data_IF_673626338910
#
_entry.id   IF_673626338910
#
_cell.length_a   1.000
_cell.length_b   1.000
_cell.length_c   1.000
_cell.angle_alpha   90.00
_cell.angle_beta   90.00
_cell.angle_gamma   90.00
#
_symmetry.space_group_name_H-M   'P 1'
#
loop_
_entity.id
_entity.type
_entity.pdbx_description
1 polymer ?
#
# COMPACT_ATOMS: atom_id res chain seq x y z
N UNK A 1 7.61 13.96 -9.02
CA UNK A 1 8.44 13.27 -8.20
C UNK A 1 7.18 12.96 -6.98
N UNK A 2 6.05 13.65 -7.07
CA UNK A 2 4.62 12.76 -6.48
C UNK A 2 4.16 11.76 -6.74
N UNK A 3 4.69 11.01 -7.72
CA UNK A 3 4.27 9.85 -8.24
C UNK A 3 4.05 8.39 -7.13
N UNK A 4 3.21 7.81 -6.73
CA UNK A 4 3.43 6.70 -6.05
C UNK A 4 3.48 6.76 -4.78
N UNK A 5 2.32 7.31 -3.87
CA UNK A 5 2.01 7.38 -2.30
C UNK A 5 2.84 8.22 -1.33
N UNK A 6 3.70 9.04 -2.11
CA UNK A 6 4.73 10.02 -1.60
C UNK A 6 6.07 9.63 -0.97
N UNK A 7 5.78 7.97 -0.27
CA UNK A 7 6.77 7.64 0.11
C UNK A 7 7.89 6.94 -0.30
N UNK A 8 7.92 7.03 -2.08
CA UNK A 8 9.31 6.38 -2.16
C UNK A 8 10.32 7.25 -1.01
N UNK A 9 11.16 6.73 -0.62
CA UNK A 9 12.08 7.16 -0.04
C UNK A 9 13.41 8.08 -0.42
N UNK A 10 14.20 7.34 -1.76
CA UNK A 10 15.24 7.68 -2.60
C UNK A 10 14.55 9.43 -2.99
N UNK A 11 12.69 9.58 -3.26
CA UNK A 11 12.37 11.51 -3.53
C UNK A 11 12.26 12.40 -3.04
N UNK A 12 11.81 11.29 -1.53
CA UNK A 12 11.77 12.45 -0.24
C UNK A 12 13.29 12.96 0.26
N UNK A 13 14.15 12.11 0.28
CA UNK A 13 15.75 11.86 0.59
C UNK A 13 16.26 13.14 -0.07
N UNK A 14 16.31 13.18 -1.89
CA UNK A 14 16.62 14.21 -2.35
C UNK A 14 16.28 15.55 -2.45
N UNK A 15 15.03 15.75 -2.14
CA UNK A 15 14.16 16.27 -2.30
C UNK A 15 14.66 17.32 -0.63
N UNK A 16 15.00 16.62 0.55
CA UNK A 16 15.59 17.45 1.79
C UNK A 16 16.68 17.44 1.63
N UNK A 17 17.64 16.78 1.26
CA UNK A 17 19.41 17.19 0.71
C UNK A 17 19.30 18.40 0.20
N UNK A 18 18.37 18.68 -1.03
CA UNK A 18 18.60 19.72 -1.61
C UNK A 18 18.34 21.06 -0.88
N UNK A 19 16.53 21.10 -0.70
CA UNK A 19 16.62 21.98 0.43
C UNK A 19 17.28 22.49 1.44
N UNK A 20 17.70 21.35 2.09
CA UNK A 20 18.88 21.72 3.43
C UNK A 20 20.21 22.38 2.72
N UNK A 21 20.79 21.93 1.54
CA UNK A 21 22.06 22.50 0.74
C UNK A 21 21.88 23.66 -0.15
N UNK A 22 20.80 23.80 -0.59
CA UNK A 22 20.43 24.77 -1.50
C UNK A 22 19.63 25.75 -1.30
N UNK A 23 18.36 25.54 -0.30
CA UNK A 23 17.69 26.33 -0.27
C UNK A 23 17.79 27.65 0.78
N UNK A 24 18.05 29.26 0.48
CA UNK A 24 18.05 30.43 0.97
C UNK A 24 17.30 30.61 2.23
N UNK A 25 17.90 30.86 3.41
CA UNK A 25 16.74 31.89 4.54
C UNK A 25 15.72 32.46 3.34
N UNK A 26 14.46 31.87 4.15
CA UNK A 26 13.24 32.66 3.58
C UNK A 26 13.06 32.03 2.32
N UNK A 27 13.55 31.14 1.52
CA UNK A 27 12.85 30.32 0.40
C UNK A 27 11.90 29.50 0.81
N UNK A 28 11.11 29.57 -0.28
CA UNK A 28 9.61 28.93 -0.28
C UNK A 28 10.04 27.35 -1.30
N UNK A 29 9.81 26.43 -1.06
CA UNK A 29 9.22 25.25 -1.70
C UNK A 29 7.74 24.70 -2.20
N UNK A 30 7.46 24.18 -3.20
CA UNK A 30 6.95 24.10 -4.38
C UNK A 30 6.35 22.62 -4.59
N UNK A 31 5.74 21.69 -4.10
CA UNK A 31 4.57 22.36 -2.76
C UNK A 31 5.39 22.40 -1.53
N UNK A 32 4.80 22.93 -0.96
CA UNK A 32 4.97 23.69 0.35
C UNK A 32 4.63 22.36 1.27
N UNK A 33 3.58 21.94 1.77
CA UNK A 33 3.26 20.75 1.91
C UNK A 33 2.26 19.30 1.28
N UNK A 34 2.44 18.69 2.27
CA UNK A 34 1.84 17.34 1.24
C UNK A 34 1.38 16.35 2.04
N UNK A 35 -0.23 15.82 1.98
CA UNK A 35 -0.68 14.91 2.96
C UNK A 35 -1.06 14.04 2.15
N UNK A 36 -0.96 13.09 3.25
CA UNK A 36 -0.97 11.13 2.87
C UNK A 36 -2.33 10.89 3.49
N UNK A 37 -3.64 10.12 3.08
CA UNK A 37 -5.14 9.91 3.19
C UNK A 37 -5.10 8.12 2.90
N UNK A 38 -5.25 7.69 3.71
CA UNK A 38 -6.01 6.35 3.90
C UNK A 38 -7.47 6.20 3.96
N UNK A 39 -8.06 5.46 3.41
CA UNK A 39 -9.63 4.77 3.86
C UNK A 39 -9.55 3.50 3.54
N UNK A 40 -10.86 2.44 4.02
CA UNK A 40 -11.15 1.33 3.65
C UNK A 40 -12.17 1.26 2.12
N UNK A 41 -11.62 0.15 1.74
CA UNK A 41 -12.95 0.41 -0.10
C UNK A 41 -13.60 -1.10 0.08
N UNK A 42 -14.60 -0.96 -0.56
CA UNK A 42 -15.06 -2.36 -1.33
C UNK A 42 -15.02 -2.16 -3.17
N UNK A 43 -14.20 -2.73 -3.67
CA UNK A 43 -13.64 -2.69 -4.90
C UNK A 43 -13.87 -3.69 -5.52
N UNK A 44 -14.40 -4.29 -6.54
CA UNK A 44 -14.69 -5.74 -7.15
C UNK A 44 -14.25 -5.48 -8.47
N UNK A 45 -13.93 -4.37 -9.04
CA UNK A 45 -13.66 -4.52 -10.30
C UNK A 45 -12.41 -5.27 -11.03
N UNK A 46 -12.19 -5.39 -11.90
CA UNK A 46 -10.98 -6.53 -12.45
C UNK A 46 -9.70 -5.87 -12.52
N UNK A 47 -9.72 -4.74 -12.53
CA UNK A 47 -8.54 -3.36 -12.20
C UNK A 47 -7.53 -4.19 -11.14
N UNK A 48 -8.29 -4.74 -10.22
CA UNK A 48 -7.85 -5.11 -8.99
C UNK A 48 -7.47 -6.55 -8.84
N UNK A 49 -7.58 -7.39 -10.04
CA UNK A 49 -7.09 -8.70 -10.29
C UNK A 49 -5.08 -8.64 -10.48
N UNK A 50 -4.66 -9.39 -9.94
CA UNK A 50 -3.45 -9.22 -9.85
C UNK A 50 -2.56 -9.44 -11.86
N UNK A 51 -2.50 -8.50 -12.33
CA UNK A 51 -1.83 -8.59 -13.68
C UNK A 51 -0.31 -9.95 -12.90
N UNK A 52 -0.11 -11.10 -13.00
CA UNK A 52 0.77 -11.62 -12.83
C UNK A 52 0.47 -12.73 -12.02
N UNK A 53 1.29 -13.96 -11.46
CA UNK A 53 1.04 -15.02 -10.21
C UNK A 53 0.60 -14.76 -9.03
N UNK A 54 -0.47 -15.39 -8.60
CA UNK A 54 -1.38 -14.76 -7.30
C UNK A 54 -0.37 -15.04 -6.84
N UNK A 55 -0.19 -15.56 -4.98
CA UNK A 55 0.96 -16.30 -3.96
C UNK A 55 0.92 -17.30 -3.89
N UNK A 56 -0.48 -18.32 -4.19
CA UNK A 56 -0.63 -19.56 -4.52
C UNK A 56 -0.01 -19.85 -5.45
N UNK A 57 -0.06 -19.31 -7.03
CA UNK A 57 0.80 -20.42 -8.11
C UNK A 57 2.11 -19.79 -7.79
N UNK A 58 2.70 -18.76 -7.12
CA UNK A 58 3.96 -18.41 -6.74
C UNK A 58 4.75 -20.01 -6.08
N UNK A 59 3.53 -20.13 -5.02
CA UNK A 59 4.41 -21.54 -4.01
C UNK A 59 4.35 -22.83 -4.74
N UNK A 60 3.16 -22.65 -5.81
CA UNK A 60 3.52 -24.03 -6.20
C UNK A 60 4.14 -24.12 -7.33
N UNK A 61 4.96 -23.34 -8.42
CA UNK A 61 6.02 -22.44 -9.10
C UNK A 61 7.02 -23.07 -8.40
N UNK A 62 7.25 -22.91 -7.35
CA UNK A 62 8.19 -22.90 -6.45
C UNK A 62 8.65 -24.73 -6.15
N UNK A 63 7.46 -25.20 -5.59
CA UNK A 63 7.37 -26.57 -5.72
C UNK A 63 7.81 -27.43 -6.59
N UNK A 64 7.29 -27.00 -7.75
CA UNK A 64 7.48 -27.88 -8.74
C UNK A 64 8.97 -27.56 -9.44
N UNK A 65 9.56 -26.27 -9.78
CA UNK A 65 10.88 -25.82 -9.31
C UNK A 65 11.74 -26.70 -8.50
N UNK A 66 11.74 -27.00 -7.59
CA UNK A 66 12.58 -27.84 -6.42
C UNK A 66 12.27 -29.20 -6.53
N UNK A 67 11.28 -30.02 -7.29
CA UNK A 67 11.24 -30.97 -7.44
C UNK A 67 11.26 -31.69 -9.04
N UNK A 68 11.23 -30.74 -9.96
CA UNK A 68 12.21 -30.97 -10.74
C UNK A 68 13.51 -30.69 -11.02
N UNK A 69 14.09 -29.51 -10.37
CA UNK A 69 15.86 -29.87 -9.86
C UNK A 69 15.75 -30.48 -9.65
N UNK A 70 15.87 -31.24 -8.65
CA UNK A 70 15.94 -32.75 -8.02
C UNK A 70 16.35 -33.57 -8.59
N UNK A 71 14.97 -33.71 -9.65
CA UNK A 71 14.76 -35.06 -10.11
C UNK A 71 15.98 -35.12 -11.67
N UNK A 72 16.09 -33.77 -11.97
CA UNK A 72 17.17 -33.88 -13.39
C UNK A 72 18.37 -33.38 -13.15
N UNK A 73 19.02 -32.91 -11.84
CA UNK A 73 20.04 -32.56 -11.43
C UNK A 73 20.44 -33.21 -10.22
N UNK A 74 19.50 -33.53 -9.56
CA UNK A 74 19.73 -34.36 -8.06
C UNK A 74 20.45 -33.02 -7.33
N UNK A 75 20.21 -31.75 -7.49
CA UNK A 75 20.29 -31.12 -7.10
C UNK A 75 18.95 -30.17 -5.52
N UNK A 76 19.26 -30.08 -4.76
CA UNK A 76 18.34 -29.77 -3.45
C UNK A 76 17.75 -28.31 -2.71
N UNK A 77 17.19 -28.08 -3.74
CA UNK A 77 16.89 -26.63 -3.21
C UNK A 77 15.73 -26.16 -2.15
N UNK A 78 15.05 -27.29 -1.43
CA UNK A 78 14.15 -27.25 -0.07
C UNK A 78 14.66 -25.75 0.77
N UNK A 79 15.88 -26.40 1.24
CA UNK A 79 16.74 -25.39 2.24
C UNK A 79 16.46 -23.69 1.84
N UNK A 80 15.95 -23.69 0.54
CA UNK A 80 15.80 -21.88 0.56
C UNK A 80 14.19 -21.90 0.17
N UNK A 81 13.45 -22.52 0.78
CA UNK A 81 12.14 -22.59 0.29
C UNK A 81 11.08 -21.52 1.56
N UNK A 82 12.02 -21.88 2.72
CA UNK A 82 11.34 -20.60 3.79
C UNK A 82 11.49 -19.16 3.24
N UNK A 83 12.84 -18.62 2.82
CA UNK A 83 13.32 -17.51 2.40
C UNK A 83 12.67 -17.18 0.95
N UNK A 84 12.23 -18.29 0.17
CA UNK A 84 11.83 -17.40 -1.12
C UNK A 84 10.42 -17.14 -0.22
N UNK A 85 9.21 -17.82 0.13
CA UNK A 85 8.25 -18.04 0.42
C UNK A 85 8.63 -16.49 1.39
N UNK A 86 8.92 -15.94 2.42
CA UNK A 86 9.16 -14.50 2.86
C UNK A 86 9.08 -14.05 1.82
N UNK A 87 10.26 -13.81 1.23
CA UNK A 87 10.44 -12.81 -0.20
C UNK A 87 9.27 -12.46 -0.84
N UNK A 88 8.36 -13.73 -1.48
CA UNK A 88 7.50 -13.89 -2.12
C UNK A 88 6.17 -13.15 -1.40
N UNK A 89 5.94 -13.51 -0.37
CA UNK A 89 5.00 -12.82 0.56
C UNK A 89 5.34 -11.10 0.64
N UNK A 90 6.20 -10.74 0.93
CA UNK A 90 6.65 -9.14 0.73
C UNK A 90 6.80 -8.65 -0.17
N UNK A 91 6.65 -9.23 -1.04
CA UNK A 91 6.47 -8.64 -2.71
C UNK A 91 4.80 -8.75 -2.89
N UNK A 92 4.50 -9.82 -2.65
CA UNK A 92 2.89 -9.83 -2.99
C UNK A 92 2.02 -8.79 -1.99
N UNK A 93 2.68 -8.42 -0.85
CA UNK A 93 2.06 -7.22 -0.14
C UNK A 93 2.54 -5.58 0.02
N UNK A 94 3.87 -5.88 -0.40
CA UNK A 94 4.15 -4.51 -1.13
C UNK A 94 3.75 -3.78 -2.19
N UNK A 95 3.11 -4.53 -3.14
CA UNK A 95 2.73 -3.90 -4.42
C UNK A 95 1.54 -3.14 -4.04
N UNK A 96 1.83 -1.46 -4.55
CA UNK A 96 0.93 -0.79 -4.21
C UNK A 96 0.42 -0.65 -6.24
N UNK A 97 -0.70 -0.03 -5.96
CA UNK A 97 -1.17 -0.29 -7.48
C UNK A 97 -2.60 0.66 -7.91
N UNK A 98 -2.29 1.73 -9.00
CA UNK A 98 -2.87 2.90 -9.37
C UNK A 98 -4.36 2.18 -9.49
N UNK A 99 -5.39 2.57 -9.48
CA UNK A 99 -6.72 1.75 -9.15
C UNK A 99 -7.92 3.31 -9.14
N UNK A 100 -8.96 3.72 -10.02
CA UNK A 100 -9.87 4.09 -10.24
C UNK A 100 -11.15 3.71 -9.37
N UNK A 101 -11.43 4.49 -7.90
CA UNK A 101 -12.35 4.14 -7.69
C UNK A 101 -13.65 5.25 -7.45
N UNK A 102 -15.02 5.01 -7.48
CA UNK A 102 -15.71 5.64 -7.42
C UNK A 102 -15.88 5.91 -5.66
N UNK A 103 -16.44 7.44 -5.33
CA UNK A 103 -16.67 7.30 -3.83
C UNK A 103 -17.77 6.71 -3.42
N UNK A 104 -18.57 5.86 -4.09
CA UNK A 104 -19.57 5.03 -3.26
C UNK A 104 -18.89 4.16 -2.57
N UNK A 105 -17.52 3.74 -3.11
CA UNK A 105 -16.98 2.13 -2.76
C UNK A 105 -15.99 2.85 -1.33
N UNK A 106 -16.13 3.89 -0.89
CA UNK A 106 -14.91 4.16 -0.19
C UNK A 106 -15.69 3.78 1.16
N UNK A 107 -15.78 3.02 2.26
CA UNK A 107 -16.69 2.61 3.36
C UNK A 107 -16.27 3.22 4.51
N UNK A 108 -15.55 4.22 4.83
CA UNK A 108 -15.29 5.35 5.97
C UNK A 108 -14.86 6.18 5.32
N UNK A 109 -15.00 7.45 6.35
CA UNK A 109 -14.22 9.08 5.59
C UNK A 109 -12.70 8.85 6.17
N UNK A 110 -11.91 9.05 4.63
CA UNK A 110 -10.33 9.06 5.01
C UNK A 110 -10.06 9.62 6.02
N UNK A 111 -9.00 8.96 6.88
CA UNK A 111 -8.04 9.66 7.56
C UNK A 111 -6.72 10.65 7.07
N UNK A 112 -6.32 11.10 7.43
CA UNK A 112 -5.05 12.03 7.02
C UNK A 112 -3.86 10.90 7.86
N UNK A 113 -3.27 10.62 7.21
CA UNK A 113 -2.49 9.07 8.18
C UNK A 113 -0.83 10.27 8.24
N UNK A 114 -0.93 10.79 7.39
CA UNK A 114 0.49 11.76 7.49
C UNK A 114 0.35 13.21 6.75
N UNK A 115 0.83 14.26 7.59
CA UNK A 115 1.21 15.64 6.99
C UNK A 115 2.53 15.82 7.21
N UNK A 116 3.35 15.91 6.00
CA UNK A 116 4.48 16.56 5.89
C UNK A 116 4.75 17.97 5.40
N UNK A 117 5.43 18.94 6.53
CA UNK A 117 5.64 20.09 6.11
C UNK A 117 7.10 20.25 5.24
N UNK A 118 6.93 20.57 3.92
CA UNK A 118 8.44 20.21 2.59
C UNK A 118 9.87 21.20 3.24
N UNK A 119 9.38 22.27 4.18
CA UNK A 119 10.68 23.17 4.64
C UNK A 119 10.89 22.26 6.11
N UNK A 120 10.06 21.88 6.85
CA UNK A 120 11.00 21.32 8.21
C UNK A 120 10.91 19.54 8.32
N UNK A 121 10.32 18.73 7.56
CA UNK A 121 10.62 17.86 7.21
C UNK A 121 11.85 17.23 7.41
N UNK A 122 12.33 15.76 8.27
CA UNK A 122 13.40 15.08 8.65
C UNK A 122 12.92 13.77 7.43
N UNK A 123 14.05 13.36 7.67
CA UNK A 123 14.09 11.82 6.63
C UNK A 123 13.74 10.87 7.22
N UNK A 124 13.91 10.71 8.43
CA UNK A 124 13.12 9.98 9.69
C UNK A 124 11.34 10.14 9.87
N UNK A 125 11.22 11.20 9.42
CA UNK A 125 9.69 11.49 9.93
C UNK A 125 8.73 10.89 8.75
N UNK A 126 9.99 11.25 7.71
CA UNK A 126 9.19 10.40 6.46
C UNK A 126 9.12 9.42 5.91
N UNK A 127 9.84 8.68 7.12
CA UNK A 127 10.02 7.02 6.65
C UNK A 127 9.10 6.12 7.28
N UNK A 128 7.74 6.87 8.00
CA UNK A 128 6.84 5.48 8.78
C UNK A 128 5.37 6.36 8.80
N UNK A 129 4.52 5.89 8.69
CA UNK A 129 3.35 6.43 8.84
C UNK A 129 3.31 5.67 10.41
N UNK A 130 2.46 6.90 11.41
CA UNK A 130 1.75 6.43 12.73
C UNK A 130 0.37 5.70 12.24
N UNK A 131 0.21 4.74 13.89
CA UNK A 131 -0.91 4.28 13.64
C UNK A 131 -2.18 5.09 13.15
N UNK A 132 -3.54 4.57 12.06
CA UNK A 132 -4.48 5.24 12.54
C UNK A 132 -5.51 4.48 12.24
N UNK A 133 -7.00 4.87 12.57
CA UNK A 133 -7.82 3.90 13.11
C UNK A 133 -8.82 4.10 11.91
N UNK A 134 -9.76 4.09 11.70
CA UNK A 134 -11.66 4.13 10.66
C UNK A 134 -12.43 3.79 11.89
N UNK A 135 -13.34 4.25 11.80
CA UNK A 135 -14.73 4.73 12.50
C UNK A 135 -15.55 3.87 11.35
N UNK A 136 -15.21 2.45 11.13
CA UNK A 136 -16.61 1.88 9.70
C UNK A 136 -16.88 0.51 10.53
N UNK A 137 -18.56 -0.04 9.99
CA UNK A 137 -18.88 -1.01 10.50
C UNK A 137 -19.08 -1.89 9.36
N UNK A 138 -18.64 -2.63 9.26
CA UNK A 138 -18.28 -3.82 8.23
C UNK A 138 -18.56 -5.11 8.83
N UNK A 139 -18.95 -6.18 8.13
CA UNK A 139 -19.71 -7.67 8.47
C UNK A 139 -18.13 -8.39 7.86
N UNK A 140 -17.22 -9.37 8.50
CA UNK A 140 -16.58 -10.54 8.28
C UNK A 140 -17.23 -11.39 7.08
N UNK A 141 -16.79 -11.41 5.93
CA UNK A 141 -17.36 -12.70 4.71
C UNK A 141 -17.03 -13.93 5.84
N UNK A 142 -18.26 -14.46 6.03
CA UNK A 142 -18.02 -16.04 6.90
C UNK A 142 -19.01 -15.96 8.24
N UNK A 143 -19.26 -15.26 8.64
CA UNK A 143 -20.37 -15.47 10.04
C UNK A 143 -21.71 -15.92 9.28
N UNK A 144 -21.41 -17.15 9.09
CA UNK A 144 -23.14 -17.92 8.87
C UNK A 144 -24.08 -18.49 10.01
N UNK A 145 -24.47 -16.83 10.66
CA UNK A 145 -25.79 -17.14 11.62
C UNK A 145 -26.87 -16.28 10.97
N UNK A 146 -28.05 -17.19 10.27
CA UNK A 146 -28.76 -16.90 9.68
C UNK A 146 -29.62 -15.85 10.72
N UNK A 147 -29.89 -14.68 10.07
CA UNK A 147 -30.17 -13.73 10.27
C UNK A 147 -30.04 -12.30 9.66
N UNK A 148 -31.63 -12.12 8.74
CA UNK A 148 -32.07 -11.03 8.02
C UNK A 148 -31.56 -9.95 8.70
N UNK A 149 -30.56 -9.42 8.73
CA UNK A 149 -30.01 -8.17 8.92
C UNK A 149 -29.48 -7.59 8.11
N UNK A 150 -30.46 -6.46 7.36
CA UNK A 150 -29.68 -5.73 5.92
C UNK A 150 -28.51 -5.12 6.39
N UNK A 151 -26.95 -5.23 6.03
CA UNK A 151 -25.57 -4.62 5.99
C UNK A 151 -26.42 -3.24 6.21
N UNK A 152 -25.91 -2.35 7.48
CA UNK A 152 -25.98 -0.82 6.86
C UNK A 152 -25.39 -0.10 5.81
N UNK A 153 -24.06 -0.90 5.42
CA UNK A 153 -23.60 -1.02 3.84
C UNK A 153 -24.02 -1.73 3.00
N UNK A 154 -25.20 -2.40 2.32
CA UNK A 154 -25.68 -2.79 1.67
C UNK A 154 -24.34 -4.15 1.12
N UNK A 155 -24.06 -4.76 2.27
CA UNK A 155 -23.49 -6.38 1.81
C UNK A 155 -22.28 -5.88 1.68
N UNK A 156 -21.58 -4.61 1.73
CA UNK A 156 -20.02 -4.60 1.15
C UNK A 156 -19.12 -4.90 2.20
N UNK A 157 -18.39 -5.76 1.31
CA UNK A 157 -16.89 -6.31 1.97
C UNK A 157 -15.98 -5.29 1.86
N UNK A 158 -14.76 -5.56 2.78
CA UNK A 158 -13.61 -4.72 2.82
C UNK A 158 -12.93 -5.21 2.06
N UNK A 159 -12.64 -5.39 0.82
CA UNK A 159 -11.52 -5.83 -0.18
C UNK A 159 -10.16 -4.90 -0.22
N UNK A 160 -10.23 -3.67 0.25
CA UNK A 160 -8.61 -2.97 -0.13
C UNK A 160 -8.41 -2.07 0.68
N UNK A 161 -7.04 -1.67 1.00
CA UNK A 161 -7.36 0.51 1.54
C UNK A 161 -6.81 0.76 0.17
N UNK A 162 -7.29 2.24 -0.17
CA UNK A 162 -7.35 3.36 -0.99
C UNK A 162 -6.18 4.12 -0.38
N UNK A 163 -5.20 4.54 -0.88
CA UNK A 163 -4.55 5.80 -0.40
C UNK A 163 -3.97 6.51 -1.54
N UNK A 164 -3.74 7.91 -1.22
CA UNK A 164 -3.34 8.89 -1.72
C UNK A 164 -3.19 10.46 -1.22
N UNK A 165 -2.59 11.09 -1.86
CA UNK A 165 -1.98 12.16 -1.54
C UNK A 165 -2.71 13.71 -2.24
N UNK A 166 -2.40 14.51 -1.05
CA UNK A 166 -2.69 16.30 -1.45
C UNK A 166 -1.23 16.68 -1.88
N UNK A 167 -0.99 17.89 -2.55
CA UNK A 167 0.10 18.76 -2.10
C UNK A 167 -1.03 19.82 -2.15
N UNK A 168 0.05 21.10 -0.83
CA UNK A 168 -0.17 22.27 -0.85
C UNK A 168 0.56 23.24 -1.62
N UNK A 169 0.09 24.32 -2.48
CA UNK A 169 1.14 25.15 -2.75
C UNK A 169 0.94 26.45 -1.75
N UNK A 170 1.25 26.66 -0.54
CA UNK A 170 1.46 28.14 0.22
C UNK A 170 2.24 28.86 -0.07
N UNK A 171 2.45 29.64 -0.28
CA UNK A 171 3.51 30.75 -0.47
C UNK A 171 4.01 31.56 0.37
#
# INVERSE_FOLDING_TARGET
>A
WTRGYLLRKSTIESLIYARDKFLKSGGALYPSKCRLYLAPASHTGDEVKMKGPTFEQKVQDWGEFVDDTKKDYGLDFSCLSETYMEEAREAYLGVSREVSIATSEVLAPPVCVKEIDMLTATVGECSRIDACSFATRFYPSGSGLGGSARSPNGGRHLTMFVGWHSVHFEG
#
